data_IF_395608886317
#
_entry.id   IF_395608886317
#
_cell.length_a   1.000
_cell.length_b   1.000
_cell.length_c   1.000
_cell.angle_alpha   90.00
_cell.angle_beta   90.00
_cell.angle_gamma   90.00
#
_symmetry.space_group_name_H-M   'P 1'
#
loop_
_entity.id
_entity.type
_entity.pdbx_description
1 polymer ?
#
# COMPACT_ATOMS: atom_id res chain seq x y z
N UNK A 1 -19.04 -10.39 -15.30
CA UNK A 1 -18.05 -10.25 -14.85
C UNK A 1 -17.81 -9.42 -14.00
N UNK A 2 -17.34 -10.36 -12.70
CA UNK A 2 -17.51 -10.29 -11.54
C UNK A 2 -16.21 -9.90 -11.38
N UNK A 3 -16.39 -8.07 -11.01
CA UNK A 3 -15.96 -6.99 -10.60
C UNK A 3 -15.69 -7.11 -9.40
N UNK A 4 -14.28 -7.59 -9.75
CA UNK A 4 -13.35 -8.05 -8.25
C UNK A 4 -13.23 -6.82 -7.84
N UNK A 5 -14.14 -6.66 -6.53
CA UNK A 5 -13.55 -5.13 -5.84
C UNK A 5 -11.96 -5.54 -5.00
N UNK A 6 -11.66 -3.99 -5.73
CA UNK A 6 -10.23 -4.03 -5.31
C UNK A 6 -9.91 -4.20 -3.46
N UNK A 7 -9.35 -5.01 -3.31
CA UNK A 7 -9.00 -5.00 -1.77
C UNK A 7 -8.55 -4.18 -1.41
N UNK A 8 -9.18 -3.24 -0.27
CA UNK A 8 -8.59 -2.45 0.59
C UNK A 8 -8.71 -2.60 2.18
N UNK A 9 -7.98 -1.88 2.50
CA UNK A 9 -7.71 -2.09 3.67
C UNK A 9 -7.23 -0.98 4.77
N UNK A 10 -7.80 -0.18 5.87
CA UNK A 10 -6.97 1.12 6.71
C UNK A 10 -6.16 0.28 7.83
N UNK A 11 -5.16 0.73 7.68
CA UNK A 11 -3.92 0.91 8.65
C UNK A 11 -3.65 1.61 9.21
N UNK A 12 -3.08 2.00 10.53
CA UNK A 12 -2.70 3.17 11.49
C UNK A 12 -1.00 2.76 11.49
N UNK A 13 -0.31 3.40 10.83
CA UNK A 13 1.29 3.25 10.70
C UNK A 13 2.01 3.60 11.97
N UNK A 14 1.93 5.50 12.42
CA UNK A 14 2.20 5.90 13.75
C UNK A 14 1.64 7.37 13.89
N UNK A 15 1.77 7.13 15.59
CA UNK A 15 0.56 8.27 15.42
C UNK A 15 -0.71 9.03 14.89
N UNK A 16 -0.77 10.20 14.34
CA UNK A 16 -1.75 10.34 13.01
C UNK A 16 -1.70 10.25 12.38
N UNK A 17 -0.72 9.29 11.34
CA UNK A 17 -0.72 8.83 10.20
C UNK A 17 -1.54 7.66 9.85
N UNK A 18 -1.87 7.65 9.02
CA UNK A 18 -2.78 6.46 8.60
C UNK A 18 -2.92 5.93 7.00
N UNK A 19 -2.46 5.07 6.65
CA UNK A 19 -2.51 4.40 5.43
C UNK A 19 -4.15 3.61 4.93
N UNK A 20 -4.67 4.10 3.54
CA UNK A 20 -5.47 3.17 2.83
C UNK A 20 -4.70 2.81 2.12
N UNK A 21 -4.34 1.05 1.88
CA UNK A 21 -4.10 -0.05 1.28
C UNK A 21 -4.98 -0.13 -0.04
N UNK A 22 -4.98 -0.52 -1.19
CA UNK A 22 -5.57 -0.79 -2.16
C UNK A 22 -4.86 -1.69 -2.69
N UNK A 23 -5.24 -2.91 -3.31
CA UNK A 23 -4.60 -3.72 -3.87
C UNK A 23 -5.23 -4.55 -5.37
N UNK A 24 -4.50 -3.94 -6.22
CA UNK A 24 -5.13 -4.39 -7.68
C UNK A 24 -4.32 -5.08 -8.47
N UNK A 25 -4.81 -6.19 -8.83
CA UNK A 25 -4.20 -7.38 -9.28
C UNK A 25 -3.73 -6.54 -11.56
N UNK A 26 -2.59 -6.33 -11.62
CA UNK A 26 -2.55 -5.75 -12.86
C UNK A 26 -2.74 -6.42 -14.27
N UNK A 27 -3.02 -8.05 -13.97
CA UNK A 27 -3.41 -8.96 -15.11
C UNK A 27 -3.93 -10.39 -14.11
N UNK A 28 -4.39 -10.77 -14.71
CA UNK A 28 -5.30 -12.30 -14.22
C UNK A 28 -4.44 -13.26 -14.58
N UNK A 29 -3.23 -13.34 -15.57
CA UNK A 29 -2.35 -14.32 -15.87
C UNK A 29 -0.90 -13.90 -15.57
N UNK A 30 -0.64 -12.67 -15.22
CA UNK A 30 0.60 -12.10 -14.24
C UNK A 30 0.56 -12.00 -13.04
N UNK A 31 1.23 -12.91 -12.00
CA UNK A 31 1.16 -12.94 -10.92
C UNK A 31 1.79 -11.68 -10.06
N UNK A 32 1.28 -10.75 -10.70
CA UNK A 32 2.04 -8.80 -10.29
C UNK A 32 0.64 -8.47 -9.54
N UNK A 33 0.77 -7.97 -8.47
CA UNK A 33 0.22 -7.18 -7.44
C UNK A 33 0.64 -5.41 -7.68
N UNK A 34 -0.63 -5.03 -7.67
CA UNK A 34 -0.14 -3.49 -7.35
C UNK A 34 -0.20 -2.85 -6.22
N UNK A 35 0.06 -2.10 -4.92
CA UNK A 35 -0.57 -2.34 -3.84
C UNK A 35 -0.37 -0.50 -3.78
N UNK A 36 -1.67 0.05 -3.84
CA UNK A 36 -1.51 1.45 -4.05
C UNK A 36 -1.57 1.81 -2.22
N UNK A 37 -0.90 2.82 -1.72
CA UNK A 37 -0.77 3.57 -0.43
C UNK A 37 -1.51 4.91 -0.26
N UNK A 38 -2.50 4.97 0.11
CA UNK A 38 -3.21 6.49 0.46
C UNK A 38 -2.96 6.92 1.47
N UNK A 39 -2.08 7.94 1.91
CA UNK A 39 -1.58 8.27 3.12
C UNK A 39 -2.39 9.85 3.86
N UNK A 40 -2.76 9.53 5.02
CA UNK A 40 -3.39 10.57 5.81
C UNK A 40 -2.82 10.75 7.00
N UNK A 41 -2.02 12.62 6.99
CA UNK A 41 -2.17 12.61 8.58
C UNK A 41 -3.05 13.62 9.02
N UNK A 42 -3.32 13.62 10.02
CA UNK A 42 -4.33 14.23 10.52
C UNK A 42 -5.87 14.34 9.82
N UNK A 43 -6.46 13.62 9.39
CA UNK A 43 -7.28 12.90 8.22
C UNK A 43 -7.08 13.99 7.04
N UNK A 44 -6.18 14.57 6.78
CA UNK A 44 -5.49 15.26 5.25
C UNK A 44 -4.85 14.50 4.69
N UNK A 45 -5.37 14.21 2.91
CA UNK A 45 -4.25 13.52 2.26
C UNK A 45 -3.38 13.74 2.31
N UNK A 46 -1.88 13.30 2.73
CA UNK A 46 -0.58 14.11 2.46
C UNK A 46 0.38 13.03 1.38
N UNK A 47 -0.47 12.24 0.81
CA UNK A 47 0.06 11.80 -0.91
C UNK A 47 -0.13 9.97 -1.32
N UNK A 48 0.11 9.83 -1.92
CA UNK A 48 -0.03 8.40 -2.86
C UNK A 48 1.40 7.48 -3.16
N UNK A 49 1.66 6.65 -2.43
CA UNK A 49 3.09 5.85 -2.96
C UNK A 49 2.44 4.25 -3.69
N UNK A 50 2.80 4.03 -5.02
CA UNK A 50 2.75 2.58 -5.13
C UNK A 50 4.12 1.72 -5.16
N UNK A 51 3.29 0.19 -4.43
CA UNK A 51 4.54 -0.43 -4.95
C UNK A 51 4.08 -1.85 -5.81
N UNK A 52 4.68 -2.24 -6.59
CA UNK A 52 4.65 -3.35 -7.22
C UNK A 52 5.18 -4.65 -6.79
N UNK A 53 4.12 -5.75 -6.36
CA UNK A 53 4.70 -6.63 -6.02
C UNK A 53 4.63 -8.15 -6.94
N UNK A 54 5.91 -7.75 -7.31
CA UNK A 54 6.04 -9.31 -8.53
C UNK A 54 6.50 -10.03 -7.79
N UNK A 55 5.43 -11.49 -8.51
CA UNK A 55 5.80 -13.16 -8.13
C UNK A 55 4.77 -13.21 -6.93
N UNK A 56 4.19 -12.03 -6.07
CA UNK A 56 3.09 -12.62 -5.29
C UNK A 56 1.84 -13.43 -5.23
N UNK A 57 1.89 -14.32 -4.37
CA UNK A 57 0.26 -14.92 -4.86
C UNK A 57 -0.35 -13.56 -3.91
N UNK A 58 -2.38 -13.94 -4.10
CA UNK A 58 -2.94 -13.13 -3.70
C UNK A 58 -2.84 -12.96 -2.15
N UNK A 59 -2.70 -14.14 -1.31
CA UNK A 59 -2.52 -14.47 0.47
C UNK A 59 -1.59 -13.23 0.35
N UNK A 60 -0.13 -13.53 0.09
CA UNK A 60 0.42 -13.15 0.53
C UNK A 60 0.82 -11.40 -0.12
N UNK A 61 -0.04 -11.16 -1.20
CA UNK A 61 -0.80 -9.54 -1.54
C UNK A 61 -1.30 -8.80 -0.49
N UNK A 62 -2.30 -9.77 0.17
CA UNK A 62 -3.59 -9.43 1.06
C UNK A 62 -2.79 -9.03 2.65
N UNK A 63 -1.65 -10.20 2.78
CA UNK A 63 -0.81 -9.57 3.87
C UNK A 63 0.03 -9.04 3.80
N UNK A 64 0.57 -8.30 2.75
CA UNK A 64 1.27 -7.62 2.94
C UNK A 64 0.37 -6.12 3.27
N UNK A 65 -0.87 -5.67 2.25
CA UNK A 65 -1.45 -4.83 2.17
C UNK A 65 -1.84 -4.42 3.76
N UNK A 66 -2.38 -5.94 4.63
CA UNK A 66 -2.89 -5.71 5.52
C UNK A 66 -1.56 -5.36 7.07
N UNK A 67 -0.48 -5.91 6.45
CA UNK A 67 0.96 -5.85 8.12
C UNK A 67 2.14 -4.99 6.86
N UNK A 68 1.32 -3.92 6.26
CA UNK A 68 2.44 -2.78 6.00
C UNK A 68 3.21 -2.37 6.83
N UNK A 69 2.96 -1.89 7.75
CA UNK A 69 3.68 -1.25 9.17
C UNK A 69 4.66 -2.32 9.55
N UNK A 70 4.95 -3.61 9.29
CA UNK A 70 5.50 -5.09 9.70
C UNK A 70 6.53 -4.89 8.51
N UNK A 71 6.48 -4.32 7.67
CA UNK A 71 7.34 -4.80 6.64
C UNK A 71 8.44 -3.12 6.62
N UNK A 72 9.35 -3.54 7.27
CA UNK A 72 10.59 -2.36 7.48
C UNK A 72 10.92 -2.13 6.16
N UNK A 73 10.83 -2.04 5.10
CA UNK A 73 11.13 -1.69 3.79
C UNK A 73 10.31 -1.08 3.01
N UNK A 74 8.70 -1.48 3.17
CA UNK A 74 7.67 -0.28 2.68
C UNK A 74 7.01 0.96 3.93
N UNK A 75 7.90 0.70 4.99
CA UNK A 75 8.00 1.72 5.94
C UNK A 75 8.89 3.06 5.51
N UNK A 76 10.06 2.13 5.50
CA UNK A 76 11.21 3.19 4.56
C UNK A 76 10.98 4.13 3.24
N UNK A 77 10.49 3.42 2.40
CA UNK A 77 9.80 4.08 1.16
C UNK A 77 9.03 5.11 1.64
N UNK A 78 8.12 4.81 2.91
CA UNK A 78 6.74 5.60 2.88
C UNK A 78 6.97 6.75 3.98
N UNK A 79 8.73 6.87 4.91
CA UNK A 79 9.46 7.48 5.13
C UNK A 79 9.68 8.55 4.30
N UNK A 80 10.75 8.23 3.44
CA UNK A 80 11.32 8.58 2.35
C UNK A 80 10.00 9.39 1.50
N UNK A 81 9.41 8.98 1.41
CA UNK A 81 8.30 9.69 0.40
C UNK A 81 7.60 10.97 1.00
N UNK A 82 7.49 10.72 2.92
CA UNK A 82 6.71 11.49 3.50
C UNK A 82 8.18 12.91 3.53
N UNK A 83 9.42 12.68 3.84
CA UNK A 83 10.46 13.25 4.51
C UNK A 83 11.67 13.70 3.04
N UNK A 84 11.25 12.90 2.15
CA UNK A 84 12.86 12.99 1.74
C UNK A 84 12.51 14.28 0.28
N UNK A 85 11.40 14.13 -0.10
CA UNK A 85 10.93 15.42 -1.37
C UNK A 85 11.44 16.84 -0.29
N UNK A 86 12.59 17.15 0.36
CA UNK A 86 13.34 18.40 1.07
C UNK A 86 14.25 18.51 0.39
N UNK A 87 14.18 18.87 -0.95
CA UNK A 87 15.39 19.96 -1.99
C UNK A 87 14.11 21.25 -2.58
#
# INVERSE_FOLDING_TARGET
STDLLPFTRITRLEDKLKAVTILKSESQEDSNWELVVKLFYEQQPVGVISFTLRGYCLEEAEYMAGHIKDHPHLMREIDEFLWGESD
#
